data_IF_543106129134
#
_entry.id   IF_543106129134
#
_cell.length_a   1.000
_cell.length_b   1.000
_cell.length_c   1.000
_cell.angle_alpha   90.00
_cell.angle_beta   90.00
_cell.angle_gamma   90.00
#
_symmetry.space_group_name_H-M   'P 1'
#
loop_
_entity.id
_entity.type
_entity.pdbx_description
1 polymer ?
#
# COMPACT_ATOMS: atom_id res chain seq x y z
N UNK A 1 -7.28 -46.37 37.36
CA UNK A 1 -5.98 -45.62 36.29
C UNK A 1 -5.13 -45.31 37.22
N UNK A 2 -4.01 -46.60 36.42
CA UNK A 2 -2.56 -46.46 37.22
C UNK A 2 -1.78 -44.96 37.51
N UNK A 3 -1.67 -44.98 38.94
CA UNK A 3 -0.99 -43.85 39.56
C UNK A 3 0.60 -43.34 38.17
N UNK A 4 1.46 -44.46 37.91
CA UNK A 4 2.31 -44.47 37.15
C UNK A 4 1.90 -43.70 35.64
N UNK A 5 0.82 -44.33 35.44
CA UNK A 5 -0.09 -43.35 33.71
C UNK A 5 -0.40 -41.76 34.28
N UNK A 6 -0.73 -41.58 35.17
CA UNK A 6 -1.16 -40.40 35.75
C UNK A 6 0.06 -39.45 35.53
N UNK A 7 1.19 -39.94 36.58
CA UNK A 7 2.40 -39.11 36.73
C UNK A 7 2.94 -39.35 35.35
N UNK A 8 3.29 -39.79 34.39
CA UNK A 8 3.69 -39.69 33.12
C UNK A 8 2.79 -39.12 32.89
N UNK A 9 1.28 -38.97 32.74
CA UNK A 9 0.98 -37.60 31.54
C UNK A 9 0.93 -36.25 32.21
N UNK A 10 1.09 -36.36 33.44
CA UNK A 10 1.51 -34.99 33.98
C UNK A 10 2.86 -34.19 33.38
N UNK A 11 3.70 -35.41 33.62
CA UNK A 11 5.24 -35.37 32.72
C UNK A 11 4.79 -34.41 31.61
N UNK A 12 3.70 -35.46 30.51
CA UNK A 12 4.49 -34.80 29.20
C UNK A 12 3.53 -33.52 29.27
N UNK A 13 2.04 -33.75 29.59
CA UNK A 13 1.75 -31.71 29.31
C UNK A 13 2.74 -30.62 30.17
N UNK A 14 3.07 -31.05 31.27
CA UNK A 14 4.12 -30.06 31.64
C UNK A 14 5.03 -29.71 30.36
N UNK A 15 5.80 -30.56 29.57
CA UNK A 15 7.27 -30.57 28.88
C UNK A 15 6.47 -29.76 27.82
N UNK A 16 5.44 -29.11 27.51
CA UNK A 16 4.68 -29.18 26.30
C UNK A 16 4.26 -27.77 26.72
N UNK A 17 4.31 -27.27 27.74
CA UNK A 17 3.47 -25.75 27.94
C UNK A 17 4.58 -25.05 27.48
N UNK A 18 4.59 -24.25 26.28
CA UNK A 18 5.13 -23.43 25.54
C UNK A 18 5.36 -22.33 26.34
N UNK A 19 6.44 -21.96 27.55
CA UNK A 19 6.76 -20.13 27.88
C UNK A 19 6.47 -19.22 27.25
N UNK A 20 5.46 -18.66 27.36
CA UNK A 20 5.77 -17.77 26.72
C UNK A 20 6.74 -16.55 27.17
N UNK A 21 7.54 -15.67 26.02
CA UNK A 21 8.93 -15.16 26.20
C UNK A 21 8.83 -14.14 27.37
N UNK A 22 8.34 -13.67 28.07
CA UNK A 22 8.31 -12.53 29.47
C UNK A 22 9.64 -11.92 29.03
N UNK A 23 10.90 -12.61 28.67
CA UNK A 23 12.31 -11.96 28.54
C UNK A 23 11.96 -10.72 27.34
N UNK A 24 10.76 -10.96 26.74
CA UNK A 24 11.08 -9.78 25.42
C UNK A 24 10.26 -8.77 25.88
N UNK A 25 9.57 -8.85 26.83
CA UNK A 25 8.72 -7.47 27.32
C UNK A 25 9.93 -6.30 28.02
N UNK A 26 10.79 -6.92 29.12
CA UNK A 26 11.84 -6.13 29.73
C UNK A 26 13.15 -5.60 28.81
N UNK A 27 13.56 -6.25 27.66
CA UNK A 27 14.44 -6.11 26.77
C UNK A 27 13.50 -5.13 26.00
N UNK A 28 12.34 -5.43 25.11
CA UNK A 28 11.49 -4.91 24.41
C UNK A 28 11.55 -2.90 25.28
N UNK A 29 11.48 -2.98 26.43
CA UNK A 29 11.34 -1.49 27.09
C UNK A 29 12.68 -1.02 27.61
N UNK A 30 13.55 -1.41 27.81
CA UNK A 30 14.83 -1.08 27.64
C UNK A 30 15.53 -0.15 25.95
N UNK A 31 15.28 -1.26 25.34
CA UNK A 31 15.77 -0.96 23.99
C UNK A 31 14.82 0.28 23.43
N UNK A 32 13.19 0.11 23.18
CA UNK A 32 12.42 1.43 23.19
C UNK A 32 12.69 2.36 23.98
N UNK A 33 13.42 2.98 25.39
CA UNK A 33 13.56 3.66 26.28
C UNK A 33 14.94 4.26 25.69
N UNK A 34 15.94 3.41 25.35
CA UNK A 34 17.28 4.05 24.97
C UNK A 34 17.29 4.43 23.41
N UNK A 35 16.24 3.46 22.52
CA UNK A 35 16.00 4.31 21.12
C UNK A 35 15.23 5.99 20.88
N UNK A 36 14.18 6.10 21.85
CA UNK A 36 13.43 7.37 21.93
C UNK A 36 14.52 8.67 22.65
N UNK A 37 15.57 7.59 23.81
CA UNK A 37 16.30 8.94 24.40
C UNK A 37 17.63 9.03 23.18
N UNK A 38 17.73 8.27 22.48
CA UNK A 38 19.48 8.82 21.89
C UNK A 38 19.00 9.27 20.39
N UNK A 39 18.22 8.62 19.38
CA UNK A 39 17.56 8.35 18.51
C UNK A 39 16.38 10.07 18.19
N UNK A 40 15.77 10.15 19.37
CA UNK A 40 14.76 11.15 19.68
C UNK A 40 13.53 10.13 19.39
N UNK A 41 12.24 10.78 19.74
CA UNK A 41 11.07 10.21 19.10
C UNK A 41 10.75 10.48 17.72
N UNK A 42 10.32 9.19 16.80
CA UNK A 42 10.20 9.92 15.19
C UNK A 42 9.27 10.74 15.18
N UNK A 43 9.66 11.89 15.13
CA UNK A 43 8.96 12.76 14.31
C UNK A 43 8.64 12.75 12.96
N UNK A 44 7.76 11.40 12.68
CA UNK A 44 7.17 11.88 11.31
C UNK A 44 6.20 12.75 10.78
N UNK A 45 6.15 13.55 11.14
CA UNK A 45 5.08 14.96 10.75
C UNK A 45 6.37 16.08 10.06
N UNK A 46 6.44 15.64 8.73
CA UNK A 46 6.95 16.44 7.90
C UNK A 46 6.00 17.38 7.19
N UNK A 47 5.60 18.70 7.64
CA UNK A 47 5.02 19.85 6.97
C UNK A 47 5.56 20.32 5.78
N UNK A 48 4.89 19.86 4.54
CA UNK A 48 5.30 20.26 3.11
C UNK A 48 4.21 21.22 2.61
N UNK A 49 4.81 22.22 2.33
CA UNK A 49 3.38 23.12 1.73
C UNK A 49 3.87 23.24 0.23
N UNK A 50 2.86 23.01 -0.42
CA UNK A 50 2.35 22.73 -1.57
C UNK A 50 2.27 24.17 -2.18
N UNK A 51 2.60 25.16 -3.16
CA UNK A 51 2.24 26.29 -4.00
C UNK A 51 0.73 25.57 -4.92
N UNK A 52 -0.58 25.88 -4.52
CA UNK A 52 -1.40 25.26 -4.96
C UNK A 52 -1.90 26.68 -6.19
N UNK A 53 -2.08 26.61 -7.59
CA UNK A 53 -2.35 27.24 -8.47
C UNK A 53 -3.23 26.64 -9.24
N UNK A 54 -4.87 26.74 -8.80
CA UNK A 54 -5.74 26.46 -9.86
C UNK A 54 -6.02 26.44 -10.59
N UNK A 55 -5.00 26.97 -11.62
CA UNK A 55 -5.21 27.77 -13.13
C UNK A 55 -4.25 26.72 -13.66
N UNK A 56 -3.39 25.68 -13.15
CA UNK A 56 -1.92 25.03 -13.21
C UNK A 56 -2.34 24.09 -14.26
N UNK A 57 -3.76 22.97 -14.09
CA UNK A 57 -3.96 21.86 -14.98
C UNK A 57 -4.92 22.78 -16.28
N UNK A 58 -4.84 24.07 -16.94
CA UNK A 58 -5.58 24.78 -17.68
C UNK A 58 -3.87 24.83 -18.19
N UNK A 59 -3.32 25.73 -18.17
CA UNK A 59 -1.80 26.15 -18.68
C UNK A 59 -1.41 24.62 -19.32
N UNK A 60 -1.32 23.51 -18.41
CA UNK A 60 -0.51 22.47 -18.98
C UNK A 60 -1.43 21.46 -19.55
N UNK A 61 -2.99 21.90 -19.86
CA UNK A 61 -3.68 21.35 -20.83
C UNK A 61 -3.24 21.94 -22.47
N UNK A 62 -3.27 23.20 -22.50
CA UNK A 62 -3.41 24.36 -23.66
C UNK A 62 -1.37 23.54 -23.88
N UNK A 63 -0.38 23.70 -23.39
CA UNK A 63 0.53 23.11 -23.44
C UNK A 63 0.88 21.86 -23.98
N UNK A 64 0.35 21.14 -23.49
CA UNK A 64 0.27 19.60 -24.01
C UNK A 64 -0.69 19.46 -25.15
N UNK A 65 -1.51 20.31 -25.94
CA UNK A 65 -2.33 20.07 -26.85
C UNK A 65 -1.44 20.89 -27.81
N UNK A 66 -0.50 21.74 -27.47
CA UNK A 66 0.64 22.56 -28.52
C UNK A 66 1.53 21.26 -28.95
N UNK A 67 2.17 20.74 -27.64
CA UNK A 67 3.27 19.98 -28.25
C UNK A 67 2.70 18.95 -28.81
N UNK A 68 1.73 18.32 -28.63
CA UNK A 68 1.21 16.48 -29.07
C UNK A 68 0.30 16.80 -30.05
N UNK A 69 -0.69 17.89 -30.51
CA UNK A 69 -1.11 18.33 -31.43
C UNK A 69 -2.59 17.17 -30.64
N UNK A 70 -3.34 17.03 -31.88
CA UNK A 70 -4.55 16.38 -31.92
C UNK A 70 -4.70 14.59 -31.08
N UNK A 71 -3.44 14.68 -31.51
CA UNK A 71 -3.39 13.02 -31.22
C UNK A 71 -2.53 12.85 -29.84
N UNK A 72 -2.67 13.78 -29.10
CA UNK A 72 -2.13 13.79 -27.52
C UNK A 72 -2.94 12.68 -26.73
N UNK A 73 -4.18 12.88 -26.89
CA UNK A 73 -4.71 11.20 -26.62
C UNK A 73 -4.38 10.02 -26.41
N UNK A 74 -4.20 9.60 -27.77
CA UNK A 74 -3.65 8.09 -28.30
C UNK A 74 -1.98 8.57 -27.12
N UNK A 75 -1.41 9.29 -27.10
CA UNK A 75 0.22 9.41 -26.39
C UNK A 75 -0.02 9.24 -24.75
N UNK A 76 -1.20 9.95 -24.17
CA UNK A 76 -1.85 9.53 -22.98
C UNK A 76 -1.92 8.01 -23.18
N UNK A 77 -2.97 7.74 -23.76
CA UNK A 77 -3.46 6.16 -23.69
C UNK A 77 -1.97 5.43 -23.64
N UNK A 78 -0.92 5.48 -24.44
CA UNK A 78 0.03 4.48 -24.94
C UNK A 78 1.19 4.57 -23.66
N UNK A 79 1.40 6.20 -22.80
CA UNK A 79 1.73 6.15 -21.60
C UNK A 79 1.09 5.25 -20.63
N UNK A 80 0.03 4.90 -20.31
CA UNK A 80 -0.76 4.34 -19.56
C UNK A 80 -0.34 2.84 -19.36
N UNK A 81 -0.07 2.41 -20.80
CA UNK A 81 -0.11 0.87 -21.28
C UNK A 81 1.28 0.36 -20.82
N UNK A 82 2.07 0.48 -20.22
CA UNK A 82 3.26 0.17 -19.89
C UNK A 82 4.80 -0.10 -21.18
N UNK A 83 5.43 -0.52 -20.81
CA UNK A 83 6.55 -0.57 -22.10
C UNK A 83 6.95 -1.65 -22.31
N UNK A 84 6.66 -3.09 -21.65
CA UNK A 84 6.78 -4.16 -21.70
C UNK A 84 6.15 -5.42 -23.19
N UNK A 85 6.00 -4.24 -23.58
CA UNK A 85 5.35 -5.21 -25.03
C UNK A 85 3.48 -5.49 -25.16
N UNK A 86 2.77 -6.01 -23.34
CA UNK A 86 1.56 -6.16 -23.67
C UNK A 86 0.33 -5.17 -23.27
N UNK A 87 1.15 -3.95 -24.48
CA UNK A 87 0.06 -2.71 -24.94
C UNK A 87 -1.17 -3.27 -24.71
N UNK A 88 -1.76 -4.48 -25.86
CA UNK A 88 -3.01 -4.69 -26.40
C UNK A 88 -3.49 -5.50 -24.85
N UNK A 89 -2.89 -6.44 -24.70
CA UNK A 89 -3.89 -7.18 -23.26
C UNK A 89 -4.66 -5.73 -22.43
N UNK A 90 -3.47 -5.40 -22.07
CA UNK A 90 -3.91 -3.65 -21.03
C UNK A 90 -4.95 -2.85 -22.07
N UNK A 91 -4.60 -2.55 -22.98
CA UNK A 91 -5.99 -1.86 -23.77
C UNK A 91 -7.08 -2.39 -23.65
N UNK A 92 -7.49 -4.04 -23.93
CA UNK A 92 -8.91 -4.42 -23.66
C UNK A 92 -9.22 -4.65 -22.28
N UNK A 93 -8.84 -4.62 -21.39
CA UNK A 93 -8.70 -4.83 -20.00
C UNK A 93 -9.36 -3.25 -19.92
N UNK A 94 -8.80 -2.52 -20.24
CA UNK A 94 -9.11 -0.77 -19.81
C UNK A 94 -10.81 -0.92 -20.16
N UNK A 95 -10.78 -1.40 -21.88
CA UNK A 95 -12.63 -0.86 -22.36
C UNK A 95 -13.14 -1.62 -21.49
N UNK A 96 -12.75 -3.34 -21.67
CA UNK A 96 -13.77 -3.92 -20.71
C UNK A 96 -14.26 -3.14 -19.19
N UNK A 97 -13.04 -2.68 -18.45
CA UNK A 97 -13.30 -1.41 -17.08
C UNK A 97 -14.47 -0.31 -17.55
N UNK A 98 -14.17 0.29 -18.48
CA UNK A 98 -15.00 1.22 -18.85
C UNK A 98 -15.92 1.12 -19.49
N UNK A 99 -16.45 -0.03 -19.86
CA UNK A 99 -17.82 -0.11 -20.55
C UNK A 99 -18.53 -0.16 -19.72
N UNK A 100 -19.72 1.02 -19.48
CA UNK A 100 -20.92 1.46 -18.98
C UNK A 100 -20.19 2.68 -17.98
N UNK A 101 -19.00 3.00 -17.82
CA UNK A 101 -18.35 3.95 -16.91
C UNK A 101 -18.23 5.51 -18.09
N UNK A 102 -19.12 6.37 -18.25
CA UNK A 102 -18.67 7.52 -18.77
C UNK A 102 -17.79 8.68 -18.34
N UNK A 103 -15.94 8.68 -18.23
CA UNK A 103 -15.42 9.27 -17.23
C UNK A 103 -15.21 9.44 -15.57
N UNK A 104 -15.70 8.55 -15.03
CA UNK A 104 -16.04 7.98 -13.76
C UNK A 104 -17.59 8.29 -13.03
N UNK A 105 -18.40 8.65 -14.19
CA UNK A 105 -19.84 8.37 -13.98
C UNK A 105 -20.50 6.76 -14.04
N UNK A 106 -21.11 6.60 -13.44
CA UNK A 106 -22.13 4.83 -13.92
C UNK A 106 -23.04 5.37 -14.68
N UNK A 107 -22.88 4.92 -16.48
CA UNK A 107 -24.43 5.51 -17.16
C UNK A 107 -25.48 4.63 -16.56
N UNK A 108 -25.11 3.64 -15.98
CA UNK A 108 -26.83 2.74 -15.79
C UNK A 108 -26.80 2.77 -13.98
N UNK A 109 -26.32 3.91 -13.03
CA UNK A 109 -27.13 4.28 -11.70
C UNK A 109 -28.48 5.37 -12.17
N UNK A 110 -29.81 4.82 -11.39
CA UNK A 110 -30.68 5.69 -11.35
C UNK A 110 -30.13 7.00 -10.79
#
# INVERSE_FOLDING_TARGET
MNKSVIIISIFIVLANIQIPPVESTVLRLITEALQNNIAGIPLIHKTEEFDFDPEVSQKRRELYYEQHGYRGEKAIERLGLGIDGKHRERAAQQRARDEGHLNGLNDHQP
#
